data_IF_208257318061
#
_entry.id   IF_208257318061
#
_cell.length_a   1.000
_cell.length_b   1.000
_cell.length_c   1.000
_cell.angle_alpha   90.00
_cell.angle_beta   90.00
_cell.angle_gamma   90.00
#
_symmetry.space_group_name_H-M   'P 1'
#
loop_
_entity.id
_entity.type
_entity.pdbx_description
1 polymer ?
#
# COMPACT_ATOMS: atom_id res chain seq x y z
N UNK A 1 3.04 5.59 2.82
CA UNK A 1 2.75 5.46 1.35
C UNK A 1 4.01 4.68 1.02
N UNK A 2 4.04 3.67 2.01
CA UNK A 2 5.96 2.69 2.45
C UNK A 2 4.98 1.65 1.70
N UNK A 3 5.66 1.17 0.84
CA UNK A 3 4.32 -0.32 0.65
C UNK A 3 5.51 -1.01 -0.05
N UNK A 4 7.21 -0.68 0.25
CA UNK A 4 7.99 -1.95 -0.17
C UNK A 4 9.43 -2.05 -0.16
N UNK A 5 9.31 -1.87 1.23
CA UNK A 5 10.94 -2.85 2.10
C UNK A 5 11.27 -4.09 1.59
N UNK A 6 10.30 -4.57 1.54
CA UNK A 6 10.06 -6.00 1.51
C UNK A 6 10.69 -7.27 0.77
N UNK A 7 11.81 -7.25 0.20
CA UNK A 7 12.33 -8.49 -0.82
C UNK A 7 13.78 -8.43 -0.20
N UNK A 8 13.95 -9.36 0.78
CA UNK A 8 14.90 -10.43 1.14
C UNK A 8 14.73 -11.46 0.19
N UNK A 9 15.40 -12.19 -1.07
CA UNK A 9 16.25 -12.93 -0.98
C UNK A 9 15.43 -14.18 -1.10
N UNK A 10 14.45 -14.99 -1.39
CA UNK A 10 14.08 -16.47 -1.35
C UNK A 10 15.12 -17.00 -1.64
N UNK A 11 15.37 -18.36 0.03
CA UNK A 11 15.65 -19.38 -0.20
C UNK A 11 14.82 -20.19 -0.16
N UNK A 12 14.35 -21.09 -1.28
CA UNK A 12 13.68 -22.15 -1.47
C UNK A 12 13.62 -23.25 -0.71
N UNK A 13 13.30 -23.64 0.55
CA UNK A 13 12.60 -25.18 0.94
C UNK A 13 11.10 -25.63 0.30
N UNK A 14 11.45 -26.77 -0.37
CA UNK A 14 10.31 -27.61 -0.67
C UNK A 14 10.33 -28.59 0.61
N UNK A 15 8.57 -28.22 1.16
CA UNK A 15 8.36 -29.69 1.91
C UNK A 15 6.97 -29.90 2.01
N UNK A 16 6.66 -30.92 1.29
CA UNK A 16 5.24 -31.48 0.94
C UNK A 16 4.33 -32.16 2.13
N UNK A 17 3.13 -32.31 1.62
CA UNK A 17 1.95 -33.33 2.65
C UNK A 17 1.42 -32.33 4.21
N UNK A 18 -0.36 -32.76 4.05
CA UNK A 18 -1.08 -34.15 3.48
C UNK A 18 -1.93 -33.68 4.25
N UNK A 19 -3.50 -33.41 3.84
CA UNK A 19 -4.53 -34.15 3.94
C UNK A 19 -5.32 -33.64 5.68
N UNK A 20 -6.62 -33.48 5.22
CA UNK A 20 -7.74 -33.85 5.68
C UNK A 20 -8.79 -32.88 6.15
N UNK A 21 -10.15 -33.33 5.70
CA UNK A 21 -11.60 -33.30 5.30
C UNK A 21 -12.38 -32.63 6.53
N UNK A 22 -12.90 -31.91 6.36
CA UNK A 22 -13.77 -31.68 7.53
C UNK A 22 -15.12 -30.37 7.01
N UNK A 23 -16.16 -30.95 6.82
CA UNK A 23 -17.31 -30.46 6.63
C UNK A 23 -18.15 -29.84 7.65
N UNK A 24 -18.42 -28.41 7.88
CA UNK A 24 -19.31 -27.93 8.06
C UNK A 24 -20.62 -27.08 7.94
N UNK A 25 -21.08 -26.91 7.25
CA UNK A 25 -22.24 -26.10 6.75
C UNK A 25 -23.02 -25.48 8.16
N UNK A 26 -22.86 -24.29 8.47
CA UNK A 26 -23.84 -23.56 9.33
C UNK A 26 -24.22 -22.12 8.35
N UNK A 27 -25.66 -22.45 7.51
CA UNK A 27 -26.25 -21.75 6.73
C UNK A 27 -26.26 -19.97 7.84
N UNK A 28 -25.76 -19.02 7.81
CA UNK A 28 -25.93 -17.80 8.25
C UNK A 28 -26.43 -16.83 7.32
N UNK A 29 -28.10 -16.77 7.35
CA UNK A 29 -28.61 -15.81 6.49
C UNK A 29 -28.47 -14.62 7.51
N UNK A 30 -27.27 -13.76 7.31
CA UNK A 30 -27.05 -12.48 7.24
C UNK A 30 -27.67 -11.68 6.17
N UNK A 31 -28.19 -10.46 6.09
CA UNK A 31 -28.64 -9.63 5.26
C UNK A 31 -27.72 -8.90 4.37
N UNK A 32 -26.91 -8.90 3.64
CA UNK A 32 -26.08 -8.75 2.89
C UNK A 32 -26.51 -7.05 2.27
N UNK A 33 -26.03 -6.32 2.83
CA UNK A 33 -26.25 -4.84 2.66
C UNK A 33 -24.92 -4.60 1.09
N UNK A 34 -25.56 -4.54 -0.05
CA UNK A 34 -24.90 -3.93 -1.37
C UNK A 34 -23.73 -3.07 -0.84
N UNK A 35 -22.45 -3.51 -0.46
CA UNK A 35 -21.64 -2.81 0.00
C UNK A 35 -20.42 -2.35 -1.95
N UNK A 36 -20.27 -1.18 -1.62
CA UNK A 36 -19.50 -0.85 -2.96
C UNK A 36 -18.04 -0.71 -2.44
N UNK A 37 -18.20 -1.66 -1.52
CA UNK A 37 -16.51 -1.79 -1.49
C UNK A 37 -15.39 -2.29 -1.86
N UNK A 38 -14.12 -1.73 -1.82
CA UNK A 38 -13.09 -2.11 -2.26
C UNK A 38 -12.75 -3.49 -2.23
N UNK A 39 -13.74 -4.40 -1.67
CA UNK A 39 -13.59 -6.18 -1.86
C UNK A 39 -14.16 -6.36 -2.86
N UNK A 40 -14.76 -5.05 -3.40
CA UNK A 40 -15.75 -5.77 -4.77
C UNK A 40 -15.09 -4.92 -6.03
N UNK A 41 -14.28 -3.75 -5.87
CA UNK A 41 -13.54 -3.20 -6.99
C UNK A 41 -12.37 -3.57 -7.33
N UNK A 42 -11.81 -4.28 -6.33
CA UNK A 42 -10.44 -5.17 -5.95
C UNK A 42 -10.30 -6.29 -5.37
N UNK A 43 -11.17 -7.31 -5.73
CA UNK A 43 -11.26 -8.49 -5.28
C UNK A 43 -9.99 -9.11 -5.56
N UNK A 44 -9.51 -9.99 -3.61
CA UNK A 44 -8.40 -10.50 -3.77
C UNK A 44 -8.88 -11.99 -4.73
N UNK A 45 -9.51 -12.54 -4.69
CA UNK A 45 -9.97 -13.93 -5.30
C UNK A 45 -10.89 -13.78 -6.04
N UNK A 46 -10.66 -15.16 -7.50
CA UNK A 46 -10.73 -15.02 -8.64
C UNK A 46 -10.37 -14.17 -9.64
N UNK A 47 -10.69 -14.30 -10.73
CA UNK A 47 -10.01 -13.59 -12.21
C UNK A 47 -10.79 -11.85 -11.60
N UNK A 48 -9.06 -11.31 -11.98
CA UNK A 48 -9.05 -9.70 -11.59
C UNK A 48 -8.76 -8.84 -12.40
N UNK A 49 -9.86 -8.40 -13.02
CA UNK A 49 -9.91 -7.23 -14.47
C UNK A 49 -10.86 -6.46 -13.96
N UNK A 50 -10.56 -5.02 -13.02
CA UNK A 50 -10.93 -3.54 -12.52
C UNK A 50 -11.06 -3.30 -13.87
N UNK A 51 -12.65 -2.11 -14.21
CA UNK A 51 -13.00 -1.66 -15.11
C UNK A 51 -12.62 -0.19 -14.47
N UNK A 52 -11.33 0.41 -15.39
CA UNK A 52 -11.08 1.19 -15.30
C UNK A 52 -11.63 2.45 -16.34
N UNK A 53 -12.39 3.52 -16.04
CA UNK A 53 -13.06 4.86 -16.55
C UNK A 53 -12.36 5.75 -16.46
N UNK A 54 -11.64 6.71 -17.18
CA UNK A 54 -10.89 7.63 -16.78
C UNK A 54 -12.25 8.44 -16.65
N UNK A 55 -13.01 8.36 -17.12
CA UNK A 55 -14.33 9.69 -16.85
C UNK A 55 -14.89 9.38 -15.62
N UNK A 56 -14.21 8.69 -14.59
CA UNK A 56 -15.12 8.15 -13.48
C UNK A 56 -13.91 8.85 -12.05
N UNK A 57 -12.74 9.25 -12.99
CA UNK A 57 -11.77 9.77 -11.88
C UNK A 57 -11.38 11.11 -11.71
N UNK A 58 -11.33 11.98 -10.49
CA UNK A 58 -10.88 13.17 -10.21
C UNK A 58 -9.55 13.55 -10.32
N UNK A 59 -8.95 15.12 -10.50
CA UNK A 59 -7.56 15.63 -10.87
C UNK A 59 -6.82 15.52 -9.32
N UNK A 60 -7.32 15.28 -8.49
CA UNK A 60 -6.75 15.02 -6.96
C UNK A 60 -7.38 14.25 -6.29
N UNK A 61 -6.01 13.75 -5.02
CA UNK A 61 -6.46 12.84 -4.23
C UNK A 61 -6.55 13.40 -2.97
N UNK A 62 -8.04 13.77 -2.85
CA UNK A 62 -8.20 14.29 -1.36
C UNK A 62 -8.85 13.20 -0.26
N UNK A 63 -8.80 11.98 -0.71
CA UNK A 63 -9.13 11.21 0.22
C UNK A 63 -8.80 11.21 1.62
N UNK A 64 -9.78 11.20 3.03
CA UNK A 64 -9.00 12.43 4.40
C UNK A 64 -7.64 11.17 5.16
N UNK A 65 -7.80 9.78 4.50
CA UNK A 65 -7.19 8.83 4.90
C UNK A 65 -5.36 8.64 3.96
N UNK A 66 -5.76 9.43 3.03
CA UNK A 66 -4.62 8.98 2.20
C UNK A 66 -4.70 10.46 1.32
N UNK A 67 -4.03 11.68 2.19
CA UNK A 67 -4.13 13.18 1.20
C UNK A 67 -2.82 13.37 0.59
N UNK A 68 -3.25 13.62 -0.44
CA UNK A 68 -1.99 14.09 -1.60
C UNK A 68 -1.78 15.28 -1.72
N UNK A 69 -1.48 16.03 -1.45
CA UNK A 69 -1.83 17.95 -1.65
C UNK A 69 -0.25 17.92 -2.00
N UNK A 70 -0.43 18.38 -3.27
CA UNK A 70 1.09 18.49 -4.07
C UNK A 70 1.84 19.49 -3.34
N UNK A 71 3.04 19.38 -2.99
CA UNK A 71 4.24 20.18 -2.12
C UNK A 71 4.02 19.69 -1.23
N UNK A 72 3.26 18.65 0.00
CA UNK A 72 2.92 18.21 1.13
C UNK A 72 4.53 17.05 0.89
N UNK A 73 5.47 16.99 1.92
CA UNK A 73 6.37 15.86 1.99
C UNK A 73 6.08 15.61 3.94
N UNK A 74 6.18 14.54 3.72
CA UNK A 74 6.06 13.49 5.14
C UNK A 74 7.53 12.71 5.29
N UNK A 75 8.14 12.76 6.75
CA UNK A 75 9.24 12.62 6.82
C UNK A 75 9.15 11.05 8.18
N UNK A 76 9.39 10.02 7.95
CA UNK A 76 9.03 9.15 8.60
C UNK A 76 10.75 8.76 8.97
N UNK A 77 10.75 7.87 10.77
CA UNK A 77 11.79 7.26 10.85
C UNK A 77 11.65 5.74 11.48
N UNK A 78 12.31 5.17 11.37
CA UNK A 78 12.27 3.97 11.63
C UNK A 78 13.62 2.93 12.00
N UNK A 79 13.57 1.39 11.74
CA UNK A 79 14.37 1.03 11.46
C UNK A 79 14.12 -0.28 10.57
N UNK A 80 14.67 -0.95 9.94
CA UNK A 80 14.98 -2.39 9.54
C UNK A 80 15.91 -3.36 10.38
N UNK A 81 15.42 -4.25 11.18
CA UNK A 81 16.38 -4.64 12.28
C UNK A 81 16.52 -3.90 13.24
N UNK A 82 18.02 -3.66 13.03
CA UNK A 82 18.87 -2.79 14.21
C UNK A 82 19.25 -1.89 12.92
N UNK A 83 19.06 -1.58 12.01
CA UNK A 83 19.83 -0.43 11.21
C UNK A 83 18.81 0.78 11.11
N UNK A 84 19.16 1.90 11.28
CA UNK A 84 18.33 3.13 11.58
C UNK A 84 18.03 3.76 10.09
N UNK A 85 16.84 3.62 9.49
CA UNK A 85 15.96 4.08 8.22
C UNK A 85 15.83 5.44 8.44
N UNK A 86 15.39 6.36 7.28
CA UNK A 86 14.34 7.33 7.02
C UNK A 86 13.81 7.15 6.20
N UNK A 87 12.43 7.61 5.91
CA UNK A 87 11.46 7.66 4.34
C UNK A 87 10.95 8.63 4.21
N UNK A 88 11.42 9.47 3.04
CA UNK A 88 10.86 10.81 2.39
C UNK A 88 9.50 10.48 1.70
N UNK A 89 8.87 10.71 2.19
CA UNK A 89 7.49 10.95 0.87
C UNK A 89 7.30 12.19 0.68
N UNK A 90 7.36 12.76 -0.90
CA UNK A 90 6.97 13.90 -1.36
C UNK A 90 6.06 13.98 -1.92
N UNK A 91 4.72 14.35 -1.86
CA UNK A 91 3.66 14.74 -3.34
C UNK A 91 4.44 15.38 -4.33
N UNK A 92 4.46 15.38 -5.07
CA UNK A 92 5.22 16.35 -6.20
C UNK A 92 3.80 17.18 -6.91
N UNK A 93 4.51 18.44 -8.01
CA UNK A 93 3.45 19.22 -8.55
C UNK A 93 3.12 18.28 -9.81
N UNK A 94 4.08 17.19 -9.86
CA UNK A 94 4.09 16.32 -11.05
C UNK A 94 2.69 15.66 -11.68
N UNK A 95 2.57 15.44 -12.47
CA UNK A 95 1.31 13.98 -12.99
C UNK A 95 1.97 13.30 -13.86
N UNK A 96 1.44 11.74 -13.90
CA UNK A 96 1.76 10.79 -14.97
C UNK A 96 0.56 10.23 -15.33
N UNK A 97 0.63 10.80 -16.41
CA UNK A 97 -1.10 9.79 -17.57
C UNK A 97 -0.68 8.16 -17.69
N UNK A 98 -1.54 7.60 -16.50
CA UNK A 98 -1.59 6.27 -17.23
C UNK A 98 -2.97 5.94 -17.28
N UNK A 99 -3.43 4.96 -18.34
CA UNK A 99 -4.46 4.44 -18.50
C UNK A 99 -5.37 5.42 -18.90
N UNK A 100 -5.23 6.64 -19.50
CA UNK A 100 -5.87 8.08 -19.65
C UNK A 100 -6.07 9.03 -18.78
N UNK A 101 -5.86 8.58 -17.09
CA UNK A 101 -5.65 8.97 -15.95
C UNK A 101 -5.06 9.97 -15.91
N UNK A 102 -4.71 11.41 -15.38
CA UNK A 102 -3.83 12.10 -14.77
C UNK A 102 -3.32 11.63 -13.40
N UNK A 103 -2.08 11.15 -13.00
CA UNK A 103 -1.92 10.18 -12.13
C UNK A 103 -1.19 11.60 -11.01
N UNK A 104 -1.48 11.49 -9.45
CA UNK A 104 -0.70 12.17 -9.08
C UNK A 104 0.77 12.07 -8.40
N UNK A 105 2.11 12.51 -8.67
CA UNK A 105 2.96 11.66 -8.36
C UNK A 105 3.31 11.83 -7.40
N UNK A 106 3.83 10.84 -6.38
CA UNK A 106 4.98 10.67 -5.40
C UNK A 106 5.80 10.52 -5.11
N UNK A 107 7.10 11.03 -5.17
CA UNK A 107 8.36 10.59 -4.74
C UNK A 107 8.74 10.14 -3.74
N UNK A 108 8.82 9.09 -3.33
CA UNK A 108 9.60 8.19 -1.77
C UNK A 108 11.18 8.18 -1.87
N UNK A 109 11.90 8.21 -0.65
CA UNK A 109 13.05 7.65 -0.84
C UNK A 109 13.53 7.28 0.64
N UNK A 110 13.64 5.87 0.42
CA UNK A 110 14.17 5.81 1.43
C UNK A 110 16.11 5.10 1.93
N UNK A 111 16.34 5.64 3.04
CA UNK A 111 17.76 6.11 3.28
C UNK A 111 17.97 4.97 4.61
N UNK A 112 19.28 4.96 4.29
CA UNK A 112 19.99 4.15 5.61
C UNK A 112 21.23 5.11 5.84
N UNK A 113 21.77 5.73 7.19
CA UNK A 113 22.86 6.48 7.54
C UNK A 113 22.82 7.90 6.55
N UNK A 114 21.58 8.03 6.06
CA UNK A 114 21.85 9.30 5.13
C UNK A 114 22.23 9.27 3.98
N UNK A 115 22.10 7.73 3.32
CA UNK A 115 22.24 7.37 2.00
C UNK A 115 21.37 6.84 1.54
N UNK A 116 20.48 7.31 0.70
CA UNK A 116 19.68 6.55 -0.06
C UNK A 116 19.86 5.26 -0.62
N UNK A 117 18.96 4.40 -0.12
CA UNK A 117 19.07 2.99 -0.88
C UNK A 117 17.90 3.00 -1.63
N UNK A 118 16.99 3.32 -1.65
CA UNK A 118 16.03 2.94 -2.85
C UNK A 118 14.70 4.56 -2.80
N UNK A 119 14.74 4.43 -4.24
CA UNK A 119 14.33 5.73 -4.40
C UNK A 119 12.93 5.23 -5.82
N UNK A 120 11.64 5.52 -5.45
CA UNK A 120 10.32 5.13 -5.96
C UNK A 120 9.61 6.39 -6.78
N UNK A 121 8.77 6.69 -7.60
CA UNK A 121 7.36 7.29 -8.17
C UNK A 121 6.87 6.64 -7.91
N UNK A 122 5.62 6.54 -7.09
CA UNK A 122 4.27 6.16 -6.82
C UNK A 122 3.54 7.09 -7.78
N UNK A 123 2.71 6.29 -8.34
CA UNK A 123 0.98 6.76 -9.17
C UNK A 123 0.01 6.69 -8.98
N UNK A 124 -1.13 7.24 -7.99
CA UNK A 124 -2.05 7.80 -7.53
C UNK A 124 -2.88 8.42 -8.22
N UNK A 125 -4.02 7.86 -8.22
CA UNK A 125 -5.67 8.09 -8.32
C UNK A 125 -6.63 8.14 -7.80
N UNK A 126 -7.61 9.14 -7.70
CA UNK A 126 -8.78 9.41 -6.43
C UNK A 126 -9.81 9.08 -8.40
N UNK A 127 -10.92 8.08 -7.42
CA UNK A 127 -12.03 7.91 -8.61
C UNK A 127 -13.24 9.02 -7.90
N UNK A 128 -14.81 8.96 -8.55
CA UNK A 128 -15.44 9.87 -7.89
C UNK A 128 -16.06 9.35 -6.57
N UNK A 129 -16.31 7.88 -6.31
CA UNK A 129 -16.30 7.53 -5.06
C UNK A 129 -15.73 7.76 -3.71
N UNK A 130 -14.13 8.59 -4.37
CA UNK A 130 -12.97 8.83 -3.20
C UNK A 130 -12.37 7.72 -2.77
N UNK A 131 -12.39 6.32 -3.57
CA UNK A 131 -11.28 5.37 -3.57
C UNK A 131 -9.85 5.82 -4.36
N UNK A 132 -8.89 5.38 -3.81
CA UNK A 132 -7.43 6.46 -4.04
C UNK A 132 -7.23 4.94 -5.05
N UNK A 133 -6.56 4.77 -5.80
CA UNK A 133 -5.95 3.95 -6.41
C UNK A 133 -4.74 3.80 -6.88
N UNK A 134 -3.75 2.89 -6.81
CA UNK A 134 -2.27 2.45 -7.07
C UNK A 134 -2.77 2.07 -8.69
N UNK A 135 -2.13 3.27 -8.82
CA UNK A 135 -1.85 2.53 -10.84
C UNK A 135 -0.62 2.73 -11.24
N UNK A 136 0.53 2.51 -10.48
CA UNK A 136 1.94 1.87 -10.42
C UNK A 136 2.93 2.72 -9.86
N UNK A 137 4.01 2.04 -10.25
CA UNK A 137 5.42 2.87 -9.60
C UNK A 137 6.80 2.61 -10.59
N UNK A 138 7.67 3.81 -10.50
CA UNK A 138 9.12 3.80 -11.00
C UNK A 138 9.98 3.20 -9.72
N UNK A 139 10.60 2.06 -9.21
CA UNK A 139 11.32 1.78 -7.87
C UNK A 139 12.14 1.63 -8.26
N UNK A 140 13.38 2.03 -7.88
CA UNK A 140 14.91 1.53 -8.17
C UNK A 140 15.69 1.60 -6.49
N UNK A 141 16.63 0.63 -6.64
CA UNK A 141 17.16 0.18 -5.62
C UNK A 141 19.11 -0.01 -5.55
N UNK A 142 19.70 0.88 -4.82
CA UNK A 142 20.48 1.13 -4.63
C UNK A 142 21.42 -0.94 -4.83
N UNK A 143 22.23 -1.02 -5.96
CA UNK A 143 23.01 -2.19 -6.23
C UNK A 143 24.09 -1.86 -6.24
N UNK A 144 25.48 -2.32 -5.86
CA UNK A 144 26.86 -1.81 -6.02
C UNK A 144 27.46 -0.31 -6.47
N UNK A 145 26.75 0.06 -5.90
CA UNK A 145 27.11 1.38 -5.79
C UNK A 145 26.17 2.38 -6.75
N UNK A 146 25.27 1.60 -7.31
CA UNK A 146 24.17 2.35 -8.70
C UNK A 146 22.58 2.05 -8.15
N UNK A 147 22.16 3.16 -8.67
CA UNK A 147 20.70 2.74 -8.94
C UNK A 147 20.26 1.86 -10.28
N UNK A 148 19.87 1.02 -10.00
CA UNK A 148 19.19 0.04 -10.66
C UNK A 148 17.52 -0.05 -10.47
N UNK A 149 16.98 0.37 -11.53
CA UNK A 149 15.33 -0.11 -11.65
C UNK A 149 14.93 -1.34 -10.87
N UNK A 150 13.84 -1.73 -9.65
CA UNK A 150 13.69 -2.83 -9.37
C UNK A 150 12.63 -3.59 -9.95
N UNK A 151 12.98 -5.14 -9.86
CA UNK A 151 11.81 -6.15 -10.25
C UNK A 151 10.23 -5.63 -10.38
N UNK A 152 9.64 -5.42 -9.33
CA UNK A 152 8.65 -4.87 -8.96
C UNK A 152 7.89 -3.85 -9.55
N UNK A 153 9.02 -2.68 -10.15
CA UNK A 153 8.26 -1.58 -10.73
C UNK A 153 7.44 -2.42 -11.87
N UNK A 154 6.13 -1.06 -11.80
CA UNK A 154 4.88 -1.87 -13.07
C UNK A 154 4.25 -0.60 -13.07
N UNK A 155 3.58 -0.85 -14.14
CA UNK A 155 2.71 0.50 -14.15
C UNK A 155 0.65 -0.22 -15.08
N UNK A 156 -0.05 -0.16 -14.34
CA UNK A 156 -1.25 -0.13 -14.80
C UNK A 156 -1.34 -0.35 -16.56
N UNK A 157 -1.85 -1.34 -17.25
CA UNK A 157 -1.85 -2.17 -18.68
C UNK A 157 -0.85 -2.23 -19.22
N UNK A 158 0.53 -2.29 -18.65
CA UNK A 158 1.56 -2.97 -19.20
C UNK A 158 2.13 -4.11 -18.45
N UNK A 159 2.25 -4.74 -19.81
CA UNK A 159 2.70 -6.41 -19.45
C UNK A 159 1.62 -7.33 -18.67
N UNK A 160 0.46 -6.78 -18.71
CA UNK A 160 -0.30 -7.61 -17.61
C UNK A 160 -0.46 -6.74 -16.22
N UNK A 161 0.25 -6.14 -15.74
CA UNK A 161 -0.57 -5.20 -14.52
C UNK A 161 -2.00 -4.70 -14.93
N UNK A 162 -2.34 -4.61 -13.34
CA UNK A 162 -3.10 -4.24 -12.79
C UNK A 162 -3.58 -2.99 -11.81
N UNK A 163 -4.31 -2.20 -11.59
CA UNK A 163 -4.19 -1.30 -10.66
C UNK A 163 -5.00 -1.80 -9.80
N UNK A 164 -4.57 -1.46 -7.97
CA UNK A 164 -5.56 -1.89 -7.39
C UNK A 164 -5.76 -0.55 -6.25
N UNK A 165 -6.42 -0.93 -4.86
CA UNK A 165 -7.26 0.21 -4.41
C UNK A 165 -6.01 0.07 -2.97
N UNK A 166 -5.22 1.42 -3.08
CA UNK A 166 -4.39 2.05 -1.79
C UNK A 166 -5.03 1.95 -0.05
N UNK A 167 -6.43 3.18 -0.72
CA UNK A 167 -7.16 3.47 0.39
C UNK A 167 -8.87 3.41 -0.61
N UNK A 168 -9.24 2.63 0.35
CA UNK A 168 -11.14 2.74 0.30
C UNK A 168 -11.84 3.73 0.77
N UNK A 169 -12.72 4.44 0.00
CA UNK A 169 -13.34 5.61 0.19
C UNK A 169 -14.01 5.72 1.46
N UNK A 170 -14.64 4.37 1.88
CA UNK A 170 -15.07 4.22 3.12
C UNK A 170 -14.72 2.95 3.89
N UNK A 171 -13.21 2.81 4.05
CA UNK A 171 -13.01 1.33 4.79
C UNK A 171 -13.58 1.03 5.79
N UNK A 172 -13.95 -0.53 5.73
CA UNK A 172 -15.41 -1.02 6.98
C UNK A 172 -14.27 -2.50 7.50
N UNK A 173 -14.34 -2.61 8.73
CA UNK A 173 -13.57 -3.73 8.92
C UNK A 173 -14.26 -4.81 8.13
N UNK A 174 -13.01 -6.14 8.24
CA UNK A 174 -13.19 -7.52 7.22
C UNK A 174 -12.79 -7.20 5.87
N UNK A 175 -13.05 -5.32 5.61
CA UNK A 175 -12.78 -5.37 3.95
C UNK A 175 -11.55 -6.19 3.80
N UNK A 176 -11.16 -6.78 2.40
CA UNK A 176 -10.15 -7.04 2.09
C UNK A 176 -10.11 -6.71 0.59
N UNK A 177 -8.78 -6.06 -0.19
CA UNK A 177 -9.04 -6.03 -1.50
C UNK A 177 -7.34 -6.05 -1.98
N UNK A 178 -6.82 -5.88 -3.33
CA UNK A 178 -5.48 -5.90 -3.94
C UNK A 178 -5.64 -4.27 -3.61
N UNK A 179 -4.27 -3.98 -3.61
CA UNK A 179 -3.09 -2.74 -3.57
C UNK A 179 -3.04 -2.82 -4.92
N UNK A 180 -2.38 -4.06 -5.52
CA UNK A 180 -1.42 -3.96 -7.10
C UNK A 180 -1.92 -5.19 -7.59
N UNK A 181 -1.68 -5.79 -8.51
CA UNK A 181 -1.41 -6.84 -9.18
C UNK A 181 -0.35 -6.98 -10.81
N UNK A 182 0.48 -7.46 -10.32
CA UNK A 182 1.43 -7.43 -11.41
C UNK A 182 2.46 -8.88 -11.19
N UNK A 183 1.89 -9.57 -11.64
CA UNK A 183 2.16 -11.11 -10.84
C UNK A 183 3.64 -11.40 -11.40
N UNK A 184 3.93 -10.91 -12.66
CA UNK A 184 5.49 -10.99 -13.26
C UNK A 184 6.13 -10.62 -12.71
N UNK A 185 6.22 -9.36 -11.96
CA UNK A 185 7.15 -8.59 -11.22
C UNK A 185 6.90 -8.89 -9.92
N UNK A 186 5.91 -9.51 -9.30
CA UNK A 186 5.79 -9.71 -7.92
C UNK A 186 5.17 -9.25 -7.00
N UNK A 187 4.65 -8.15 -7.79
CA UNK A 187 3.86 -6.58 -7.03
C UNK A 187 2.32 -7.03 -7.33
N UNK A 188 2.19 -7.93 -5.50
CA UNK A 188 0.53 -8.35 -5.71
C UNK A 188 0.15 -8.21 -4.28
N UNK A 189 0.16 -7.05 -3.46
CA UNK A 189 0.18 -6.70 -2.10
C UNK A 189 -1.78 -6.45 -2.11
N UNK A 190 -2.06 -6.83 -1.36
CA UNK A 190 -3.22 -7.09 -0.66
C UNK A 190 -3.82 -6.37 0.80
N UNK A 191 -4.62 -5.93 1.30
CA UNK A 191 -5.10 -5.25 2.39
C UNK A 191 -5.91 -5.49 2.72
N UNK A 192 -5.99 -5.78 4.43
CA UNK A 192 -7.69 -5.92 4.89
C UNK A 192 -7.57 -5.48 6.16
N UNK A 193 -8.83 -4.28 5.98
CA UNK A 193 -9.21 -3.40 7.32
C UNK A 193 -9.69 -4.28 8.59
N UNK A 194 -8.36 -4.03 9.26
CA UNK A 194 -8.77 -4.29 11.10
C UNK A 194 -9.93 -3.49 11.72
N UNK A 195 -10.23 -2.31 11.18
CA UNK A 195 -10.82 -1.67 12.08
C UNK A 195 -10.19 -0.22 13.01
N UNK A 196 -10.50 0.46 13.78
CA UNK A 196 -10.11 1.40 14.35
C UNK A 196 -9.61 0.80 15.68
N UNK A 197 -7.92 1.51 16.17
CA UNK A 197 -7.51 1.43 17.21
C UNK A 197 -7.03 2.91 17.50
N UNK A 198 -6.83 2.53 18.86
CA UNK A 198 -6.70 4.12 19.44
C UNK A 198 -6.41 4.13 21.11
N UNK A 199 -5.73 4.50 22.20
CA UNK A 199 -4.34 6.00 21.10
C UNK A 199 -3.36 5.06 20.93
N UNK A 200 -2.87 5.99 19.90
CA UNK A 200 -1.52 5.66 19.21
C UNK A 200 -0.55 7.03 18.89
N UNK A 201 0.93 6.61 19.63
CA UNK A 201 1.50 7.91 19.61
C UNK A 201 2.84 7.47 18.51
N UNK A 202 2.76 8.41 18.18
CA UNK A 202 4.02 8.63 16.99
C UNK A 202 5.18 10.04 17.41
N UNK A 203 6.02 9.98 17.35
CA UNK A 203 6.93 11.86 17.31
C UNK A 203 5.82 12.64 16.64
N UNK A 204 5.70 12.48 15.52
CA UNK A 204 4.66 13.55 15.06
C UNK A 204 3.12 14.00 15.88
N UNK A 205 3.31 13.31 16.61
CA UNK A 205 1.59 13.77 17.80
C UNK A 205 1.27 11.86 18.42
N UNK A 206 0.26 12.31 18.94
CA UNK A 206 -1.23 11.41 19.99
C UNK A 206 -2.35 11.73 19.02
N UNK A 207 -2.69 10.66 18.58
CA UNK A 207 -3.93 10.26 17.88
C UNK A 207 -4.86 9.40 18.84
N UNK A 208 -6.16 10.00 18.90
CA UNK A 208 -6.95 9.48 19.81
C UNK A 208 -7.73 8.21 19.15
N UNK A 209 -7.31 7.95 18.18
CA UNK A 209 -7.91 6.98 17.03
C UNK A 209 -7.18 6.96 15.38
N UNK A 210 -7.06 5.85 15.41
CA UNK A 210 -6.23 5.40 13.86
C UNK A 210 -7.11 4.11 12.94
N UNK A 211 -7.54 4.28 12.19
CA UNK A 211 -7.67 3.48 11.18
C UNK A 211 -6.40 2.22 11.41
N UNK A 212 -6.56 1.09 11.10
CA UNK A 212 -5.57 0.13 11.06
C UNK A 212 -5.95 -0.66 9.91
N UNK A 213 -5.21 -1.25 8.98
CA UNK A 213 -4.82 -2.30 8.29
C UNK A 213 -3.93 -3.52 8.21
N UNK A 214 -4.21 -4.40 7.72
CA UNK A 214 -3.20 -5.79 7.88
C UNK A 214 -2.94 -5.88 6.05
N UNK A 215 -1.29 -5.48 5.83
CA UNK A 215 -1.11 -5.81 4.84
C UNK A 215 -0.08 -6.62 4.54
N UNK A 216 -0.03 -7.40 3.12
CA UNK A 216 0.85 -8.18 3.21
C UNK A 216 0.77 -8.95 1.52
N UNK A 217 1.83 -9.33 0.91
CA UNK A 217 1.87 -9.92 -0.09
C UNK A 217 1.38 -11.62 0.13
N UNK A 218 0.67 -12.13 -0.76
CA UNK A 218 0.60 -13.29 -1.22
C UNK A 218 1.87 -14.67 -1.29
N UNK A 219 2.85 -13.92 -1.97
CA UNK A 219 4.05 -14.08 -1.87
C UNK A 219 5.47 -14.05 -1.15
N UNK A 220 4.58 -13.49 0.14
CA UNK A 220 5.97 -13.78 0.90
C UNK A 220 5.59 -14.05 2.11
N UNK A 221 6.07 -14.35 3.15
CA UNK A 221 5.61 -14.30 4.81
C UNK A 221 5.48 -13.37 5.59
N UNK A 222 5.79 -12.31 5.21
CA UNK A 222 5.84 -11.18 5.97
C UNK A 222 4.70 -10.40 5.61
N UNK A 223 3.85 -9.77 7.05
CA UNK A 223 2.94 -9.35 7.16
C UNK A 223 3.42 -8.00 8.34
N UNK A 224 2.22 -6.65 7.42
CA UNK A 224 2.35 -5.25 8.04
C UNK A 224 1.00 -5.17 9.16
N UNK A 225 0.90 -4.07 9.83
CA UNK A 225 0.37 -3.12 10.40
C UNK A 225 0.62 -1.84 9.85
N UNK A 226 -0.69 -1.33 9.20
CA UNK A 226 -0.29 0.12 8.87
C UNK A 226 -1.55 1.11 9.21
N UNK A 227 -0.87 2.38 9.72
CA UNK A 227 -1.86 3.39 10.85
C UNK A 227 -2.14 4.68 10.18
N UNK A 228 -3.65 4.63 10.07
CA UNK A 228 -4.08 6.14 9.39
C UNK A 228 -5.01 7.14 10.07
N UNK A 229 -4.73 8.29 10.13
CA UNK A 229 -5.53 9.57 10.72
C UNK A 229 -6.06 10.25 9.85
N UNK A 230 -7.25 10.44 9.93
CA UNK A 230 -8.14 11.29 8.82
C UNK A 230 -7.31 12.95 8.94
N UNK A 231 -7.28 13.13 7.44
CA UNK A 231 -6.45 15.03 7.43
C UNK A 231 -4.41 14.58 8.03
N UNK A 232 -4.30 13.42 8.32
CA UNK A 232 -3.34 13.12 8.39
C UNK A 232 -2.36 12.11 7.15
N UNK A 233 -2.90 11.11 6.99
CA UNK A 233 -2.72 9.93 6.38
C UNK A 233 -2.41 8.98 6.97
N UNK A 234 -1.14 8.22 6.68
CA UNK A 234 -0.49 7.16 7.32
C UNK A 234 0.49 8.37 8.07
N UNK A 235 0.44 7.28 9.63
CA UNK A 235 1.50 7.66 10.97
C UNK A 235 2.36 6.89 11.44
N UNK A 236 1.74 5.14 11.17
CA UNK A 236 2.92 3.93 11.13
C UNK A 236 3.03 3.47 10.32
N UNK A 237 3.70 2.53 10.05
CA UNK A 237 3.82 1.00 10.20
C UNK A 237 4.38 -0.03 10.41
N UNK A 238 4.32 -0.74 10.97
CA UNK A 238 5.07 -1.93 11.50
C UNK A 238 4.56 -3.43 11.22
N UNK A 239 5.95 -3.90 10.61
CA UNK A 239 5.49 -5.67 10.38
C UNK A 239 5.40 -6.38 11.91
N UNK A 240 4.31 -6.73 11.95
CA UNK A 240 3.75 -7.99 12.99
C UNK A 240 4.01 -8.99 12.74
N UNK A 241 4.49 -9.80 11.62
CA UNK A 241 4.73 -11.48 11.09
C UNK A 241 6.02 -11.01 10.22
N UNK A 242 7.39 -11.51 10.55
CA UNK A 242 8.03 -11.70 9.96
C UNK A 242 9.51 -10.79 10.64
N UNK A 243 10.83 -10.42 9.21
CA UNK A 243 11.81 -9.79 10.35
C UNK A 243 10.85 -8.12 11.05
N UNK A 244 11.68 -7.80 12.19
CA UNK A 244 11.67 -6.80 12.69
C UNK A 244 11.66 -5.30 11.63
N UNK A 245 10.33 -4.20 11.65
CA UNK A 245 10.57 -3.24 10.88
C UNK A 245 9.40 -2.38 11.46
N UNK A 246 9.84 -0.90 11.61
CA UNK A 246 8.87 0.17 12.18
C UNK A 246 9.03 1.20 11.56
N UNK A 247 8.26 2.38 11.00
CA UNK A 247 8.13 3.38 10.74
C UNK A 247 7.42 4.07 11.07
N UNK A 248 8.06 5.54 12.12
CA UNK A 248 6.66 6.38 12.37
C UNK A 248 6.57 7.76 12.25
N UNK A 249 5.79 8.62 11.75
CA UNK A 249 5.52 9.72 11.45
C UNK A 249 6.37 10.95 12.09
N UNK A 250 7.02 11.47 11.71
CA UNK A 250 8.14 12.79 12.68
C UNK A 250 7.63 13.76 12.28
N UNK A 251 7.49 14.06 10.72
CA UNK A 251 7.20 15.76 10.24
C UNK A 251 6.10 15.78 9.35
N UNK A 252 5.69 16.70 8.82
CA UNK A 252 4.83 16.86 7.69
C UNK A 252 5.26 18.17 7.41
N UNK A 253 5.34 18.28 6.34
CA UNK A 253 5.69 19.82 5.15
C UNK A 253 5.17 20.12 4.64
N UNK A 254 5.29 21.31 4.15
CA UNK A 254 3.76 21.93 3.39
C UNK A 254 4.00 23.61 2.62
#
# INVERSE_FOLDING_TARGET
MLGRLNRLIAFALLALLAGGCGQHRSADTTTRAASTSASRLAPVHGRYSPRIDPANFVTSVDNPLWPLKPGTGYHFKGSRGTIPQTDDAVVTHQTKRILGINCTVVRDTVSEHGHAIERTLDFYAQDKQGNVWYMGEDSFELKNGRFARASDSWRSGVDGAKPGIIMPAHPRPGDRYRQEYYPRGEAMDEARVLGKRGPVTVPYGTFKRSLVTSEFSPLEPQTEEKYYVAGVGEIMERVVKGHHEEFQLVSITH
#
